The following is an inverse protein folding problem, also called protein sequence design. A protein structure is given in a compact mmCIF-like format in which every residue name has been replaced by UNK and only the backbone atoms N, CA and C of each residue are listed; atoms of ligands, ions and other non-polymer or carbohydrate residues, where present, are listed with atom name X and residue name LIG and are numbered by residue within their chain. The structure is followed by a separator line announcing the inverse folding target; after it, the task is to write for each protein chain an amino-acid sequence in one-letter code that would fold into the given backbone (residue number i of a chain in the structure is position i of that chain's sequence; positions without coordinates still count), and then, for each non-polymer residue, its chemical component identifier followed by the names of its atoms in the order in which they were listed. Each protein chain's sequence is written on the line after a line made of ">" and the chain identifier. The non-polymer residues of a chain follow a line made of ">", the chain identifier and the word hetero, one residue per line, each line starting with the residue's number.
data_IF_762159838510
#
_entry.id   IF_762159838510
#
_cell.length_a   1.000
_cell.length_b   1.000
_cell.length_c   1.000
_cell.angle_alpha   90.00
_cell.angle_beta   90.00
_cell.angle_gamma   90.00
#
_symmetry.space_group_name_H-M   'P 1'
#
loop_
_entity.id
_entity.type
_entity.pdbx_description
1 polymer ?
#
# COMPACT_ATOMS: atom_id res chain seq x y z
N UNK A 1 26.94 33.25 33.34
CA UNK A 1 26.19 31.71 33.09
C UNK A 1 25.74 30.88 32.02
N UNK A 2 25.64 30.05 31.93
CA UNK A 2 25.11 29.82 30.47
C UNK A 2 23.70 29.19 30.92
N UNK A 3 22.25 29.74 30.98
CA UNK A 3 21.67 29.05 31.33
C UNK A 3 21.01 27.40 30.33
N UNK A 4 21.08 26.49 31.28
CA UNK A 4 21.22 25.18 31.09
C UNK A 4 19.63 24.81 30.93
N UNK A 5 18.81 25.29 30.73
CA UNK A 5 17.13 24.51 30.88
C UNK A 5 16.46 24.76 29.51
N UNK A 6 16.50 24.82 28.64
CA UNK A 6 15.72 24.04 27.07
C UNK A 6 15.96 22.46 26.67
N UNK A 7 16.44 21.52 26.64
CA UNK A 7 16.92 20.14 26.44
C UNK A 7 16.00 19.38 26.41
N UNK A 8 14.62 19.67 26.91
CA UNK A 8 13.34 18.68 26.15
C UNK A 8 12.51 19.60 25.07
N UNK A 9 12.81 19.28 24.27
CA UNK A 9 12.28 19.62 23.04
C UNK A 9 10.97 17.71 23.33
N UNK A 10 9.90 18.32 23.44
CA UNK A 10 8.85 17.62 23.33
C UNK A 10 8.66 16.68 22.22
N UNK A 11 9.01 15.04 22.56
CA UNK A 11 9.04 14.28 21.67
C UNK A 11 7.47 14.59 20.70
N UNK A 12 7.41 14.96 19.60
CA UNK A 12 6.30 15.16 18.83
C UNK A 12 5.94 13.82 18.47
N UNK A 13 4.68 13.28 19.16
CA UNK A 13 3.96 12.32 19.03
C UNK A 13 3.46 11.96 17.44
N UNK A 14 3.13 11.18 16.74
CA UNK A 14 2.73 10.97 15.42
C UNK A 14 3.45 11.47 14.50
N UNK A 15 4.83 11.71 14.24
CA UNK A 15 5.72 11.96 12.89
C UNK A 15 6.50 10.97 12.57
N UNK A 16 5.89 9.76 12.41
CA UNK A 16 6.43 8.49 11.52
C UNK A 16 6.33 8.34 10.25
N UNK A 17 5.96 9.55 9.53
CA UNK A 17 5.72 9.43 8.36
C UNK A 17 6.36 10.58 8.09
N UNK A 18 7.70 10.18 6.77
CA UNK A 18 8.42 10.97 5.95
C UNK A 18 8.28 11.22 4.77
N UNK A 19 8.02 12.62 4.50
CA UNK A 19 7.87 13.40 3.18
C UNK A 19 8.53 12.60 1.72
N UNK A 20 7.86 12.22 1.04
CA UNK A 20 8.58 11.58 -0.43
C UNK A 20 9.16 13.11 -1.29
N UNK A 21 10.13 13.03 -1.30
CA UNK A 21 11.12 13.77 -1.77
C UNK A 21 11.72 12.87 -3.04
N UNK A 22 11.40 12.50 -3.53
CA UNK A 22 11.44 11.53 -4.58
C UNK A 22 11.40 12.99 -5.96
N UNK A 23 12.16 12.77 -7.41
CA UNK A 23 11.52 13.75 -8.41
C UNK A 23 10.11 13.46 -8.61
N UNK A 24 9.32 14.60 -9.12
CA UNK A 24 7.89 14.06 -9.69
C UNK A 24 7.77 12.96 -11.27
N UNK A 25 9.14 13.08 -11.90
CA UNK A 25 8.95 11.82 -12.95
C UNK A 25 9.19 10.39 -11.91
N UNK A 26 9.84 10.45 -10.81
CA UNK A 26 9.73 9.15 -10.47
C UNK A 26 8.49 8.76 -9.79
N UNK A 27 7.78 9.87 -9.08
CA UNK A 27 6.30 9.90 -8.48
C UNK A 27 5.58 8.84 -9.75
N UNK A 28 5.39 9.55 -10.67
CA UNK A 28 4.76 9.39 -12.00
C UNK A 28 5.10 8.01 -12.38
N UNK A 29 5.95 7.60 -12.41
CA UNK A 29 6.27 5.59 -12.31
C UNK A 29 4.99 5.32 -11.41
N UNK A 30 4.82 5.52 -10.20
CA UNK A 30 4.22 4.52 -9.26
C UNK A 30 2.49 3.97 -9.77
N UNK A 31 2.55 3.13 -10.29
CA UNK A 31 1.27 2.51 -10.68
C UNK A 31 0.49 3.80 -10.09
N UNK A 32 -0.83 3.91 -10.53
CA UNK A 32 -2.06 4.51 -10.56
C UNK A 32 -3.02 3.71 -11.34
N UNK A 33 -4.56 3.83 -10.54
CA UNK A 33 -5.80 3.03 -10.51
C UNK A 33 -6.47 2.91 -11.70
N UNK A 34 -6.46 4.39 -12.26
CA UNK A 34 -7.02 4.98 -13.68
C UNK A 34 -6.78 3.96 -14.30
N UNK A 35 -6.16 2.71 -14.85
CA UNK A 35 -5.19 1.64 -15.61
C UNK A 35 -6.52 0.51 -15.17
N UNK A 36 -7.04 0.30 -13.90
CA UNK A 36 -7.03 -0.82 -13.79
C UNK A 36 -8.47 -1.37 -13.70
N UNK A 37 -9.72 -0.46 -13.94
CA UNK A 37 -10.55 -0.19 -14.31
C UNK A 37 -11.74 0.99 -13.61
N UNK A 38 -12.80 1.25 -14.60
CA UNK A 38 -13.69 2.00 -13.60
C UNK A 38 -14.35 1.53 -12.18
N UNK A 39 -13.57 1.60 -11.30
CA UNK A 39 -14.33 1.33 -10.23
C UNK A 39 -15.59 1.58 -10.16
N UNK A 40 -16.84 0.39 -9.60
CA UNK A 40 -18.30 -0.07 -9.35
C UNK A 40 -18.38 1.18 -8.46
N UNK A 41 -19.72 2.00 -8.62
CA UNK A 41 -19.94 2.81 -7.56
C UNK A 41 -20.27 1.75 -6.20
N UNK A 42 -19.92 2.42 -5.09
CA UNK A 42 -20.42 1.86 -3.97
C UNK A 42 -21.38 2.24 -3.20
N UNK A 43 -22.30 1.46 -2.38
CA UNK A 43 -23.68 2.33 -1.65
C UNK A 43 -22.94 2.61 -0.50
N UNK A 44 -23.55 4.01 -0.09
CA UNK A 44 -22.90 4.51 1.24
C UNK A 44 -24.52 3.91 1.86
N UNK A 45 -24.13 3.31 3.10
CA UNK A 45 -25.15 3.17 3.88
C UNK A 45 -24.52 3.76 5.31
N UNK A 46 -25.54 3.72 6.27
CA UNK A 46 -25.01 3.95 8.10
C UNK A 46 -25.17 2.27 8.28
N UNK A 47 -23.59 2.22 9.15
CA UNK A 47 -23.35 0.89 9.37
C UNK A 47 -22.81 0.79 10.96
N UNK A 48 -23.74 -0.26 12.31
CA UNK A 48 -23.37 0.04 13.48
C UNK A 48 -22.18 -0.44 13.27
N UNK A 49 -21.56 -0.19 14.58
CA UNK A 49 -20.15 -0.72 14.94
C UNK A 49 -19.72 -2.19 15.33
N UNK A 50 -21.21 -2.82 15.59
CA UNK A 50 -21.10 -4.39 15.69
C UNK A 50 -20.95 -4.75 14.39
N UNK A 51 -20.98 -4.37 12.79
CA UNK A 51 -21.15 -4.59 11.50
C UNK A 51 -19.63 -4.25 11.07
N UNK A 52 -18.79 -3.39 11.80
CA UNK A 52 -17.74 -2.78 11.56
C UNK A 52 -16.80 -3.87 11.14
N UNK A 53 -15.64 -3.99 9.48
CA UNK A 53 -14.77 -4.89 9.68
C UNK A 53 -13.83 -4.31 10.48
N UNK A 54 -13.54 -5.40 11.42
CA UNK A 54 -12.57 -4.57 12.04
C UNK A 54 -11.22 -5.66 12.24
N UNK A 55 -9.76 -5.33 12.76
CA UNK A 55 -8.68 -6.31 12.88
C UNK A 55 -7.98 -6.62 14.16
N UNK A 56 -7.08 -6.97 14.60
CA UNK A 56 -6.13 -6.92 15.74
C UNK A 56 -5.31 -5.38 15.59
N UNK A 57 -5.88 -4.44 16.57
CA UNK A 57 -4.99 -3.28 17.00
C UNK A 57 -3.66 -3.35 17.22
N UNK A 58 -2.93 -2.41 16.81
CA UNK A 58 -1.56 -2.26 17.16
C UNK A 58 -0.82 -1.34 18.05
N UNK A 59 0.23 -1.23 18.44
CA UNK A 59 1.22 -0.52 19.94
C UNK A 59 2.27 -0.19 19.01
N UNK A 60 2.70 1.02 18.11
CA UNK A 60 3.95 1.64 18.31
C UNK A 60 4.46 2.02 19.30
N UNK A 61 3.79 2.43 20.16
CA UNK A 61 4.70 3.07 21.14
C UNK A 61 5.26 4.65 21.16
N UNK A 62 6.54 4.38 20.93
CA UNK A 62 7.25 5.80 21.57
C UNK A 62 8.37 5.88 20.37
N UNK A 63 7.63 4.95 18.80
CA UNK A 63 8.74 4.64 17.91
C UNK A 63 8.09 5.41 16.82
N UNK A 64 8.64 5.71 15.87
CA UNK A 64 8.12 6.67 14.60
C UNK A 64 7.54 5.19 13.32
N UNK A 65 7.28 4.44 13.94
CA UNK A 65 7.18 3.00 13.17
C UNK A 65 5.74 2.47 12.79
N UNK A 66 4.79 4.02 12.75
CA UNK A 66 3.58 4.00 11.81
C UNK A 66 3.18 3.55 10.67
N UNK A 67 3.95 4.37 9.72
CA UNK A 67 4.04 3.12 8.39
C UNK A 67 4.46 1.49 8.24
N UNK A 68 5.62 1.27 8.83
CA UNK A 68 5.81 -0.04 9.16
C UNK A 68 4.42 -1.16 9.84
N UNK A 69 3.85 -0.30 10.80
CA UNK A 69 2.50 -0.90 11.52
C UNK A 69 1.32 -1.18 10.50
N UNK A 70 1.57 -0.07 9.93
CA UNK A 70 0.49 0.06 8.95
C UNK A 70 0.63 -1.12 7.71
N UNK A 71 1.83 -1.10 7.33
CA UNK A 71 1.90 -2.02 5.83
C UNK A 71 1.83 -3.25 6.93
N UNK A 72 2.49 -4.01 7.81
CA UNK A 72 1.82 -5.40 8.02
C UNK A 72 0.85 -5.35 8.76
N UNK A 73 -0.26 -4.38 8.97
CA UNK A 73 -1.29 -4.71 9.15
C UNK A 73 -2.23 -4.85 7.41
N UNK A 74 -1.85 -3.94 6.80
CA UNK A 74 -2.34 -4.46 5.43
C UNK A 74 -1.59 -5.86 4.88
N UNK A 75 -0.60 -6.59 4.95
CA UNK A 75 -0.32 -7.57 5.17
C UNK A 75 -0.87 -8.58 5.43
N UNK A 76 -1.44 -8.52 6.91
CA UNK A 76 -1.98 -9.56 7.61
C UNK A 76 -3.44 -9.50 7.18
N UNK A 77 -4.50 -8.38 6.91
CA UNK A 77 -5.60 -8.03 6.08
C UNK A 77 -5.30 -9.27 4.52
N UNK A 78 -4.57 -8.77 3.97
CA UNK A 78 -4.69 -9.66 2.47
C UNK A 78 -4.67 -10.89 3.11
N UNK A 79 -3.70 -11.51 3.99
CA UNK A 79 -3.43 -13.21 4.02
C UNK A 79 -4.74 -13.43 4.92
N UNK A 80 -5.85 -13.07 5.68
CA UNK A 80 -7.15 -13.07 6.00
C UNK A 80 -7.95 -13.61 5.01
N UNK A 81 -7.42 -12.08 3.87
CA UNK A 81 -8.91 -12.34 2.58
C UNK A 81 -8.63 -14.02 1.81
N UNK A 82 -6.95 -14.21 1.62
CA UNK A 82 -6.36 -15.04 1.42
C UNK A 82 -6.73 -16.54 2.13
N UNK A 83 -6.56 -16.87 2.99
CA UNK A 83 -6.69 -17.93 3.51
C UNK A 83 -7.68 -17.94 4.91
N UNK A 84 -8.09 -16.77 5.40
CA UNK A 84 -8.81 -16.89 5.89
C UNK A 84 -8.60 -16.31 7.85
N UNK A 85 -7.57 -16.76 7.96
CA UNK A 85 -6.81 -16.45 8.63
C UNK A 85 -5.41 -14.87 8.80
N UNK A 86 -6.00 -14.22 9.63
CA UNK A 86 -4.91 -13.22 9.91
C UNK A 86 -3.45 -13.52 10.33
N UNK A 87 -2.66 -13.27 9.27
CA UNK A 87 -1.22 -13.12 9.83
C UNK A 87 -1.12 -11.82 10.97
N UNK A 88 -0.37 -12.09 12.20
CA UNK A 88 -0.05 -11.05 12.27
C UNK A 88 1.51 -11.07 12.48
N UNK A 89 2.25 -10.10 11.68
CA UNK A 89 3.88 -10.17 11.44
C UNK A 89 3.88 -8.60 11.83
N UNK A 90 5.54 -9.20 11.82
CA UNK A 90 6.07 -7.83 12.28
C UNK A 90 6.65 -6.42 11.51
N UNK A 91 6.42 -5.20 12.30
CA UNK A 91 6.30 -4.09 11.73
C UNK A 91 7.97 -3.98 11.90
N UNK A 92 8.73 -4.61 12.71
CA UNK A 92 10.14 -4.34 13.00
C UNK A 92 10.93 -4.77 11.74
N UNK A 93 10.54 -5.78 11.06
CA UNK A 93 11.36 -6.67 10.01
C UNK A 93 10.80 -5.64 8.75
N UNK A 94 9.98 -5.10 8.77
CA UNK A 94 10.27 -3.85 7.70
C UNK A 94 10.70 -2.84 8.03
N UNK A 95 10.54 -2.34 9.52
CA UNK A 95 10.91 -1.09 9.58
C UNK A 95 12.56 -1.11 9.77
N UNK A 96 13.38 -2.04 9.74
CA UNK A 96 14.86 -2.21 10.48
C UNK A 96 15.38 -2.44 8.85
N UNK A 97 14.44 -2.54 7.82
CA UNK A 97 15.05 -2.40 6.19
C UNK A 97 15.12 -0.69 5.71
N UNK A 98 14.55 0.22 6.53
CA UNK A 98 14.29 1.35 5.88
C UNK A 98 15.71 1.66 5.11
N UNK A 99 15.53 2.91 4.29
CA UNK A 99 16.54 3.63 3.59
C UNK A 99 17.24 4.69 4.85
N UNK A 100 16.51 4.93 5.91
CA UNK A 100 17.14 6.35 6.53
C UNK A 100 17.47 5.68 7.89
N UNK A 101 17.35 4.25 7.78
CA UNK A 101 18.13 3.45 9.38
C UNK A 101 18.84 4.20 10.10
N UNK A 102 19.59 4.51 11.38
CA UNK A 102 18.55 4.67 12.48
C UNK A 102 17.71 5.40 12.27
N UNK A 103 17.32 6.92 11.71
CA UNK A 103 16.33 7.97 12.28
C UNK A 103 15.09 6.88 12.14
N UNK A 104 14.46 7.67 12.56
CA UNK A 104 12.56 7.50 13.18
C UNK A 104 11.95 7.77 11.71
N UNK A 105 11.52 7.07 11.52
CA UNK A 105 10.07 7.31 10.16
C UNK A 105 10.10 6.42 9.10
N UNK A 106 9.65 6.72 8.35
CA UNK A 106 9.91 5.95 6.86
C UNK A 106 8.90 6.82 5.80
N UNK A 107 9.32 6.77 4.73
CA UNK A 107 8.95 7.06 3.22
C UNK A 107 7.98 5.88 3.12
N UNK A 108 6.42 6.38 2.52
CA UNK A 108 5.91 5.53 2.11
C UNK A 108 5.83 4.48 0.72
N UNK A 109 7.01 5.38 -0.06
CA UNK A 109 7.08 3.98 -1.72
C UNK A 109 8.31 3.48 -0.63
N UNK A 110 8.97 3.64 -0.21
CA UNK A 110 10.43 2.83 0.28
C UNK A 110 9.87 1.88 1.42
N UNK A 111 9.10 1.99 2.19
CA UNK A 111 8.12 0.81 2.93
C UNK A 111 7.04 -0.17 1.79
N UNK A 112 6.77 0.66 0.98
CA UNK A 112 5.76 -0.31 -0.27
C UNK A 112 6.96 -1.21 -0.81
N UNK A 113 8.13 -0.80 -1.54
CA UNK A 113 9.46 -1.59 -1.71
C UNK A 113 9.79 -2.36 -1.02
N UNK A 114 9.92 -2.05 0.19
CA UNK A 114 10.20 -3.22 1.19
C UNK A 114 9.49 -4.22 1.55
N UNK A 115 8.19 -3.97 1.49
CA UNK A 115 7.10 -5.05 1.79
C UNK A 115 7.02 -5.84 0.38
N UNK A 116 7.16 -5.52 -1.04
CA UNK A 116 7.00 -6.44 -1.50
C UNK A 116 8.23 -7.18 -2.14
N UNK A 117 9.70 -6.29 -1.60
CA UNK A 117 10.56 -7.44 -2.08
C UNK A 117 10.73 -8.36 -0.56
N UNK A 118 10.37 -8.19 0.33
CA UNK A 118 10.78 -9.14 1.59
C UNK A 118 9.61 -9.59 1.99
N UNK A 119 8.53 -8.80 2.25
CA UNK A 119 7.48 -9.10 2.82
C UNK A 119 7.47 -8.82 4.80
N UNK A 120 7.20 -9.32 5.23
CA UNK A 120 7.19 -9.18 7.09
C UNK A 120 7.34 -10.80 7.48
N UNK A 121 8.07 -11.34 8.63
CA UNK A 121 8.24 -12.74 8.73
C UNK A 121 7.16 -11.96 10.03
N UNK A 122 6.57 -13.47 10.71
CA UNK A 122 5.58 -13.46 11.96
C UNK A 122 6.30 -12.43 13.57
N UNK A 123 5.30 -11.77 14.22
CA UNK A 123 5.57 -10.59 14.88
C UNK A 123 6.45 -11.68 15.66
N UNK A 124 6.18 -12.62 16.52
CA UNK A 124 6.47 -13.60 17.19
C UNK A 124 7.76 -13.69 17.17
N UNK A 125 8.94 -14.64 15.79
CA UNK A 125 9.64 -14.33 15.32
C UNK A 125 10.64 -13.42 15.42
N UNK A 126 10.10 -12.28 15.61
CA UNK A 126 10.55 -10.30 15.14
C UNK A 126 9.90 -9.81 16.03
N UNK A 127 9.86 -9.20 17.42
CA UNK A 127 8.54 -8.68 18.12
C UNK A 127 8.69 -7.51 17.74
N UNK A 128 7.61 -6.67 17.62
CA UNK A 128 7.53 -4.90 17.40
C UNK A 128 6.53 -4.39 18.42
N UNK A 129 5.70 -5.09 18.79
CA UNK A 129 4.48 -4.12 19.83
C UNK A 129 5.27 -3.74 20.90
N UNK A 130 4.99 -2.74 21.55
CA UNK A 130 5.40 -1.66 22.62
C UNK A 130 6.84 -1.66 22.42
N UNK A 131 7.33 -1.25 21.50
CA UNK A 131 8.92 -1.32 21.38
C UNK A 131 8.91 0.40 20.89
N UNK A 132 9.66 1.00 21.58
CA UNK A 132 10.43 2.13 21.54
C UNK A 132 11.69 2.21 20.37
N UNK A 133 11.84 3.48 19.81
CA UNK A 133 12.55 3.41 18.65
C UNK A 133 13.77 2.58 18.22
N UNK A 134 14.40 2.30 19.74
CA UNK A 134 16.01 1.65 19.57
C UNK A 134 15.44 0.46 19.70
N UNK A 135 14.52 0.01 20.49
CA UNK A 135 14.47 -1.76 20.33
C UNK A 135 13.47 -1.71 18.21
N UNK A 136 12.93 -0.95 17.78
CA UNK A 136 12.60 -1.34 16.98
C UNK A 136 13.68 -1.05 15.75
N UNK A 137 14.41 -0.17 15.98
CA UNK A 137 16.27 -0.23 15.02
C UNK A 137 16.61 -1.75 15.34
N UNK A 138 16.84 -2.57 16.08
CA UNK A 138 17.41 -3.75 16.32
C UNK A 138 16.88 -5.17 15.37
N UNK A 139 17.70 -5.59 14.82
CA UNK A 139 17.63 -6.88 13.81
C UNK A 139 18.83 -7.56 13.87
N UNK A 140 19.23 -7.72 14.71
CA UNK A 140 19.92 -8.93 16.01
C UNK A 140 19.44 -10.29 15.31
N UNK A 141 18.42 -10.37 15.59
CA UNK A 141 17.98 -11.72 15.85
C UNK A 141 16.36 -11.81 14.73
N UNK A 142 17.16 -10.90 12.93
CA UNK A 142 16.60 -11.60 12.02
C UNK A 142 17.72 -12.60 11.59
N UNK A 143 17.14 -13.68 10.85
CA UNK A 143 17.94 -14.66 10.09
C UNK A 143 17.02 -14.84 8.98
N UNK A 144 18.10 -15.55 7.99
CA UNK A 144 17.55 -16.02 6.96
C UNK A 144 16.25 -16.75 6.73
N UNK A 145 16.09 -17.71 7.87
CA UNK A 145 15.01 -18.57 7.69
C UNK A 145 13.61 -17.46 8.06
N UNK A 146 13.58 -16.17 8.90
CA UNK A 146 12.64 -15.64 9.09
C UNK A 146 12.54 -14.53 8.01
N UNK A 147 13.54 -14.47 7.01
CA UNK A 147 13.70 -13.49 5.58
C UNK A 147 12.74 -13.99 4.47
N UNK A 148 12.99 -16.09 4.63
CA UNK A 148 12.00 -17.22 3.68
C UNK A 148 10.55 -16.60 3.96
N UNK A 149 10.61 -16.68 5.33
CA UNK A 149 9.39 -16.37 5.98
C UNK A 149 8.36 -15.39 5.84
N UNK A 150 8.98 -14.33 5.96
CA UNK A 150 8.85 -13.07 5.53
C UNK A 150 8.10 -12.73 3.92
N UNK A 151 8.85 -13.47 2.98
CA UNK A 151 8.73 -13.19 1.65
C UNK A 151 7.74 -14.31 0.90
N UNK A 152 6.92 -14.97 2.15
CA UNK A 152 5.14 -15.70 1.74
C UNK A 152 4.43 -14.46 1.95
N UNK A 153 4.43 -13.82 3.06
CA UNK A 153 3.51 -12.59 2.81
C UNK A 153 3.93 -11.25 1.98
N UNK A 154 4.66 -11.48 0.99
CA UNK A 154 4.77 -10.29 0.07
C UNK A 154 3.84 -10.38 -0.65
N UNK A 155 3.30 -8.82 -1.00
CA UNK A 155 2.51 -8.68 -1.90
C UNK A 155 3.56 -8.53 -3.31
N UNK A 156 2.42 -8.44 -4.40
CA UNK A 156 3.24 -8.40 -6.10
C UNK A 156 3.36 -7.18 -6.41
N UNK A 157 2.82 -6.41 -6.46
CA UNK A 157 2.34 -4.45 -6.11
C UNK A 157 2.02 -4.26 -5.22
N UNK A 158 1.61 -3.01 -5.69
CA UNK A 158 1.03 -1.74 -4.79
C UNK A 158 0.63 -0.92 -5.67
N UNK A 159 -0.48 -0.06 -5.65
CA UNK A 159 -1.21 0.71 -6.36
C UNK A 159 -1.83 2.47 -5.72
N UNK A 160 -0.94 3.27 -6.08
CA UNK A 160 -1.86 4.70 -5.82
C UNK A 160 -2.99 5.01 -6.26
N UNK A 161 -3.90 5.70 -4.83
CA UNK A 161 -5.26 5.89 -5.23
C UNK A 161 -5.43 7.91 -5.47
N UNK A 162 -6.47 8.12 -6.02
CA UNK A 162 -6.62 10.01 -5.97
C UNK A 162 -7.18 9.75 -4.19
N UNK A 163 -7.03 11.13 -3.64
CA UNK A 163 -7.81 11.10 -2.61
C UNK A 163 -9.02 11.30 -2.62
N UNK A 164 -10.03 10.21 -3.20
CA UNK A 164 -11.16 10.49 -3.40
C UNK A 164 -12.09 9.28 -2.70
N UNK A 165 -13.23 9.29 -1.64
CA UNK A 165 -13.93 8.67 -0.77
C UNK A 165 -14.06 7.60 -1.90
N UNK A 166 -15.18 7.71 -2.33
CA UNK A 166 -15.69 7.17 -3.54
C UNK A 166 -14.75 6.14 -4.53
N UNK A 167 -13.62 6.07 -4.58
CA UNK A 167 -12.40 5.39 -5.12
C UNK A 167 -11.91 4.67 -3.91
N UNK A 168 -11.69 5.52 -2.65
CA UNK A 168 -11.29 4.33 -1.64
C UNK A 168 -12.26 3.38 -1.05
N UNK A 169 -13.53 3.88 -0.97
CA UNK A 169 -14.51 2.99 -0.92
C UNK A 169 -14.58 1.95 -1.13
N UNK A 170 -15.08 1.96 -2.97
CA UNK A 170 -14.55 1.33 -4.23
C UNK A 170 -13.59 -0.01 -3.80
N UNK A 171 -12.36 0.78 -3.24
CA UNK A 171 -11.31 -0.72 -2.91
C UNK A 171 -11.48 -1.20 -1.74
N UNK A 172 -12.06 -0.57 -0.95
CA UNK A 172 -12.74 -1.44 0.73
C UNK A 172 -13.88 -2.23 0.07
N UNK A 173 -14.89 -1.87 -0.57
CA UNK A 173 -15.66 -3.04 -1.00
C UNK A 173 -15.20 -4.16 -1.34
N UNK A 174 -14.48 -4.75 -1.97
CA UNK A 174 -13.38 -5.66 -2.46
C UNK A 174 -13.19 -6.06 -0.95
N UNK A 175 -12.80 -5.97 0.32
CA UNK A 175 -12.35 -6.59 0.99
C UNK A 175 -10.58 -5.94 1.07
N UNK A 176 -10.62 -4.91 0.18
CA UNK A 176 -8.87 -4.78 0.44
C UNK A 176 -8.77 -3.26 1.02
N UNK A 177 -8.01 -3.89 2.10
CA UNK A 177 -7.43 -2.57 2.90
C UNK A 177 -6.76 -1.22 1.75
N UNK A 178 -6.67 0.02 2.59
CA UNK A 178 -5.66 0.99 1.74
C UNK A 178 -5.36 1.95 3.24
N UNK A 179 -4.00 1.58 2.59
CA UNK A 179 -3.34 2.67 3.24
C UNK A 179 -2.80 4.35 3.17
N UNK A 180 -3.56 4.59 3.89
CA UNK A 180 -3.77 6.29 4.16
C UNK A 180 -2.74 6.81 5.45
N UNK A 181 -2.18 8.08 4.81
CA UNK A 181 -1.12 8.82 5.63
C UNK A 181 -2.28 10.36 5.61
N UNK A 182 -2.09 10.88 7.43
CA UNK A 182 -2.62 12.36 7.38
C UNK A 182 -1.75 13.01 7.97
N UNK A 183 -2.05 14.59 7.77
CA UNK A 183 -1.55 15.42 8.46
C UNK A 183 -2.87 16.22 9.45
N UNK A 184 -2.34 16.31 10.79
CA UNK A 184 -2.95 16.88 11.35
C UNK A 184 -1.78 17.75 12.50
N UNK A 185 -2.82 18.15 13.57
CA UNK A 185 -2.39 18.39 14.94
C UNK A 185 -3.02 17.45 15.79
N UNK A 186 -2.38 17.12 16.70
CA UNK A 186 -2.82 16.16 17.88
C UNK A 186 -4.20 16.30 18.46
N UNK A 187 -4.54 18.13 18.56
CA UNK A 187 -6.09 18.28 19.35
C UNK A 187 -7.18 17.78 18.07
N UNK A 188 -6.55 17.25 16.80
CA UNK A 188 -7.77 17.06 15.84
C UNK A 188 -8.21 15.38 15.46
N UNK A 189 -6.57 15.22 15.95
CA UNK A 189 -7.33 13.85 15.66
C UNK A 189 -7.00 12.66 16.99
N UNK A 190 -6.29 13.05 18.12
CA UNK A 190 -7.14 12.55 19.17
C UNK A 190 -8.55 12.37 19.92
N UNK A 191 -9.49 12.18 19.10
CA UNK A 191 -11.05 11.81 18.76
C UNK A 191 -11.13 10.64 18.50
N UNK A 192 -12.36 10.32 18.65
CA UNK A 192 -12.99 8.96 17.95
C UNK A 192 -13.51 9.69 16.25
N UNK A 193 -13.97 10.91 16.29
CA UNK A 193 -14.54 11.61 14.95
C UNK A 193 -13.39 12.72 15.03
N UNK A 194 -12.47 12.72 14.04
CA UNK A 194 -11.19 13.71 13.66
C UNK A 194 -11.94 15.02 13.47
N UNK A 195 -11.48 16.12 13.66
CA UNK A 195 -12.00 17.35 13.41
C UNK A 195 -11.75 18.28 13.30
N UNK A 196 -11.33 18.76 11.89
CA UNK A 196 -10.52 19.74 11.37
C UNK A 196 -10.02 21.17 12.44
N UNK A 197 -9.19 21.62 12.19
CA UNK A 197 -9.06 23.24 13.15
C UNK A 197 -8.54 23.56 12.04
N UNK A 198 -9.39 24.80 11.63
CA UNK A 198 -8.83 26.27 10.92
C UNK A 198 -7.26 26.22 11.01
N UNK A 199 -7.11 26.54 12.30
CA UNK A 199 -5.97 27.23 12.55
C UNK A 199 -4.59 25.80 12.55
N UNK A 200 -5.20 25.31 12.23
CA UNK A 200 -4.21 23.39 12.49
C UNK A 200 -2.54 23.87 11.83
N UNK A 201 -1.80 23.44 12.21
CA UNK A 201 -0.51 23.74 11.90
C UNK A 201 -0.03 22.42 11.16
N UNK A 202 -0.63 21.18 11.27
CA UNK A 202 -0.48 20.74 10.64
C UNK A 202 0.98 19.57 11.10
N UNK A 203 0.84 19.99 12.49
CA UNK A 203 2.49 19.35 13.51
C UNK A 203 2.99 17.80 12.83
N UNK A 204 2.11 17.07 12.81
CA UNK A 204 1.82 15.36 12.91
C UNK A 204 2.01 14.66 11.53
N UNK A 205 2.40 13.87 11.46
CA UNK A 205 2.52 13.14 9.99
C UNK A 205 2.01 11.48 10.20
N UNK A 206 1.04 10.79 10.05
CA UNK A 206 1.09 9.82 10.87
C UNK A 206 0.07 8.78 9.53
N UNK A 207 0.74 6.98 9.57
CA UNK A 207 -0.04 6.12 8.20
C UNK A 207 -0.80 5.27 8.77
N UNK A 208 -2.04 4.98 8.47
CA UNK A 208 -3.19 4.32 9.17
C UNK A 208 -3.67 3.27 8.09
N UNK A 209 -4.67 2.43 8.68
CA UNK A 209 -5.14 1.76 7.47
C UNK A 209 -6.38 1.83 7.41
N UNK A 210 -7.35 2.02 6.33
CA UNK A 210 -8.81 2.56 6.31
C UNK A 210 -9.42 0.37 5.94
N UNK A 211 -10.17 0.26 6.37
CA UNK A 211 -10.55 -1.05 6.77
C UNK A 211 -11.90 -1.20 6.08
N UNK A 212 -12.65 -0.17 6.59
CA UNK A 212 -14.40 -0.26 6.21
C UNK A 212 -14.76 1.39 5.60
N UNK A 213 -15.94 1.54 5.09
CA UNK A 213 -16.89 2.52 5.08
C UNK A 213 -17.97 2.41 5.32
N UNK A 214 -18.38 3.76 5.17
CA UNK A 214 -20.09 3.80 5.72
C UNK A 214 -20.56 5.17 5.64
N UNK A 215 -22.06 5.36 5.75
CA UNK A 215 -22.32 7.35 5.98
C UNK A 215 -22.22 6.91 7.47
N UNK A 216 -21.66 8.04 7.79
CA UNK A 216 -21.74 8.53 9.62
C UNK A 216 -22.25 10.03 9.43
N UNK A 217 -23.83 10.72 10.22
CA UNK A 217 -24.45 11.76 10.20
C UNK A 217 -24.44 12.20 8.79
N UNK A 218 -24.85 11.71 8.05
CA UNK A 218 -24.84 11.85 6.35
C UNK A 218 -24.01 12.41 5.39
N UNK A 219 -22.99 12.13 6.24
CA UNK A 219 -21.22 12.28 5.35
C UNK A 219 -20.90 10.89 5.07
N UNK A 220 -20.10 10.73 3.92
CA UNK A 220 -19.21 9.72 3.68
C UNK A 220 -18.13 9.49 4.74
N UNK A 221 -18.07 8.11 5.18
CA UNK A 221 -16.78 7.83 5.81
C UNK A 221 -15.80 6.53 5.87
N UNK A 222 -14.75 6.82 6.39
CA UNK A 222 -13.59 5.79 6.28
C UNK A 222 -13.46 5.40 7.80
N UNK A 223 -13.95 4.32 7.82
CA UNK A 223 -13.06 3.58 9.41
C UNK A 223 -11.71 3.26 8.78
N UNK A 224 -10.96 3.87 9.83
CA UNK A 224 -9.45 3.82 9.95
C UNK A 224 -9.18 2.84 10.93
N UNK A 225 -8.08 2.24 11.45
CA UNK A 225 -7.38 1.46 12.60
C UNK A 225 -6.57 2.17 12.30
N UNK A 226 -5.32 2.53 13.71
CA UNK A 226 -4.17 3.05 13.88
C UNK A 226 -3.29 1.87 14.90
N UNK A 227 -1.72 2.92 15.00
CA UNK A 227 -1.01 1.63 15.44
C UNK A 227 -0.72 2.70 16.93
N UNK A 228 -1.66 3.19 17.82
CA UNK A 228 -1.94 3.98 18.97
C UNK A 228 -2.39 2.85 20.19
N UNK A 229 -2.62 1.71 20.12
CA UNK A 229 -3.45 1.23 21.00
C UNK A 229 -4.78 0.75 20.88
N UNK A 230 -5.33 0.27 21.96
CA UNK A 230 -6.79 0.28 21.96
C UNK A 230 -7.32 1.47 22.80
N UNK A 231 -6.52 2.02 23.36
CA UNK A 231 -6.62 3.16 24.54
C UNK A 231 -7.23 4.71 23.81
N UNK A 232 -6.99 4.16 22.36
CA UNK A 232 -6.57 5.70 21.44
C UNK A 232 -8.11 5.57 20.45
N UNK A 233 -8.59 7.10 20.64
CA UNK A 233 -9.90 6.72 19.95
C UNK A 233 -10.99 5.93 20.22
N UNK A 234 -11.69 5.21 19.38
CA UNK A 234 -12.87 4.75 19.21
C UNK A 234 -11.95 3.16 19.46
N UNK A 235 -11.29 2.63 20.48
CA UNK A 235 -11.17 1.22 20.44
C UNK A 235 -9.95 0.97 19.64
N UNK A 236 -8.94 1.91 19.30
CA UNK A 236 -7.77 2.09 18.18
C UNK A 236 -8.29 2.86 16.96
N UNK A 237 -9.55 2.82 16.96
CA UNK A 237 -10.23 3.27 15.75
C UNK A 237 -10.81 4.72 15.50
N UNK A 238 -10.83 5.02 14.42
CA UNK A 238 -11.27 6.51 14.05
C UNK A 238 -11.91 6.71 12.75
N UNK A 239 -13.13 7.36 12.75
CA UNK A 239 -14.46 7.38 11.90
C UNK A 239 -13.90 8.59 10.81
N UNK A 240 -13.06 8.79 10.13
CA UNK A 240 -12.60 9.95 9.31
C UNK A 240 -13.74 10.20 8.17
N UNK A 241 -14.23 11.92 8.33
CA UNK A 241 -15.34 12.04 7.29
C UNK A 241 -14.73 12.55 5.91
N UNK A 242 -15.56 12.65 5.09
CA UNK A 242 -15.26 13.63 3.72
C UNK A 242 -14.34 14.68 3.92
N UNK A 243 -14.77 15.60 4.63
CA UNK A 243 -14.00 16.73 5.21
C UNK A 243 -12.67 16.52 5.21
N UNK A 244 -11.77 15.30 5.65
CA UNK A 244 -11.08 15.45 6.53
C UNK A 244 -9.64 14.66 5.02
N UNK A 245 -10.50 14.94 3.37
CA UNK A 245 -9.71 15.47 2.09
C UNK A 245 -8.65 15.83 1.86
N UNK A 246 -8.42 16.74 2.54
CA UNK A 246 -7.22 18.31 1.92
C UNK A 246 -6.34 17.21 3.28
N UNK A 247 -6.61 16.65 4.22
CA UNK A 247 -5.27 15.98 4.94
C UNK A 247 -4.84 14.68 4.52
N UNK A 248 -5.15 14.49 3.33
CA UNK A 248 -4.83 12.88 3.45
C UNK A 248 -3.36 13.40 2.21
N UNK A 249 -2.13 12.88 2.93
CA UNK A 249 -1.11 13.08 1.78
C UNK A 249 -0.57 11.78 0.87
N UNK A 250 -1.43 10.65 1.61
CA UNK A 250 -0.97 9.20 0.70
C UNK A 250 -2.24 8.62 0.34
N UNK A 251 -2.51 8.06 -0.63
CA UNK A 251 -3.16 6.41 -0.36
C UNK A 251 -3.06 5.80 -1.89
N UNK A 252 -2.81 4.35 -1.19
CA UNK A 252 -2.24 3.05 -1.30
C UNK A 252 -3.04 1.84 -1.34
N UNK A 253 -2.78 0.79 -2.19
CA UNK A 253 -3.37 -0.21 -1.73
C UNK A 253 -1.87 -1.42 -2.38
N UNK A 254 -2.07 -2.46 -1.34
CA UNK A 254 -1.17 -3.74 -1.94
C UNK A 254 -2.18 -4.21 -2.98
N UNK A 255 -1.59 -4.72 -3.68
CA UNK A 255 -1.94 -5.68 -4.96
C UNK A 255 -1.75 -7.51 -4.46
N UNK A 256 -2.40 -8.26 -4.34
CA UNK A 256 -2.09 -9.99 -4.69
C UNK A 256 -1.22 -10.38 -3.63
N UNK A 257 -1.71 -11.19 -2.96
CA UNK A 257 -1.29 -12.10 -1.94
C UNK A 257 -1.35 -13.63 -2.93
N UNK A 258 -0.72 -14.08 -3.44
CA UNK A 258 -1.27 -15.42 -3.98
C UNK A 258 -0.29 -16.77 -3.55
N UNK A 259 -0.47 -17.00 -1.97
CA UNK A 259 0.24 -17.98 -1.07
C UNK A 259 -0.71 -18.95 -2.07
N UNK A 260 -1.68 -19.00 -1.95
CA UNK A 260 -2.03 -20.49 -2.64
C UNK A 260 -1.64 -20.84 -3.85
N UNK A 261 -1.17 -20.06 -5.18
CA UNK A 261 -0.18 -19.98 -6.25
C UNK A 261 1.14 -20.92 -5.89
N UNK A 262 1.50 -20.35 -4.94
CA UNK A 262 2.92 -20.76 -4.16
C UNK A 262 2.72 -22.50 -4.48
N UNK A 263 1.76 -22.99 -3.78
CA UNK A 263 1.49 -24.34 -3.80
C UNK A 263 0.89 -25.03 -4.96
N UNK A 264 -0.08 -24.24 -5.74
CA UNK A 264 -1.24 -24.27 -6.71
C UNK A 264 -0.06 -24.35 -8.09
N UNK A 265 0.02 -25.03 -9.00
CA UNK A 265 0.89 -24.80 -9.88
C UNK A 265 -0.25 -24.95 -10.91
N UNK A 266 -1.14 -23.98 -10.88
CA UNK A 266 -2.52 -23.96 -11.47
C UNK A 266 -2.30 -23.12 -12.84
N UNK A 267 -2.87 -24.11 -14.28
CA UNK A 267 -1.85 -23.76 -15.75
C UNK A 267 -2.82 -22.29 -16.08
N UNK A 268 -1.65 -21.30 -15.67
CA UNK A 268 -2.19 -19.92 -16.13
C UNK A 268 -2.24 -20.39 -17.83
N UNK A 269 -3.68 -20.49 -18.43
CA UNK A 269 -3.67 -20.20 -19.81
C UNK A 269 -2.89 -19.50 -20.33
N UNK A 270 -1.88 -19.84 -20.83
CA UNK A 270 -1.28 -18.86 -22.10
C UNK A 270 -1.96 -18.03 -22.98
N UNK A 271 -1.91 -17.24 -23.53
CA UNK A 271 -2.72 -16.16 -24.49
C UNK A 271 -1.97 -16.50 -26.11
N UNK A 272 -2.97 -16.71 -26.72
CA UNK A 272 -2.64 -16.87 -27.83
C UNK A 272 -2.88 -15.68 -28.92
N UNK A 273 -1.85 -14.86 -29.65
CA UNK A 273 -2.35 -14.05 -30.15
C UNK A 273 -1.39 -13.57 -31.14
N UNK A 274 -1.39 -12.56 -32.60
CA UNK A 274 -0.26 -12.31 -33.10
C UNK A 274 -0.82 -10.56 -33.29
N UNK A 275 -0.04 -10.04 -32.65
CA UNK A 275 0.06 -8.75 -32.46
C UNK A 275 0.58 -7.99 -34.17
N UNK A 276 -0.07 -7.39 -34.66
CA UNK A 276 0.07 -6.90 -36.01
C UNK A 276 0.45 -5.41 -36.05
N UNK A 277 -0.08 -4.60 -35.26
CA UNK A 277 0.35 -3.17 -34.99
C UNK A 277 1.34 -2.48 -33.84
N UNK A 278 1.77 -2.06 -33.40
CA UNK A 278 2.47 -0.89 -32.24
C UNK A 278 1.42 -0.42 -31.58
N UNK A 279 2.00 -0.49 -30.12
CA UNK A 279 0.84 -0.21 -29.38
C UNK A 279 1.67 0.95 -28.02
N UNK A 280 1.33 2.00 -27.65
CA UNK A 280 1.41 2.92 -26.75
C UNK A 280 0.55 3.57 -26.07
N UNK A 281 1.20 4.55 -25.47
CA UNK A 281 0.87 5.38 -24.13
C UNK A 281 -0.52 6.13 -24.59
N UNK A 282 -1.57 5.91 -24.05
CA UNK A 282 -2.84 6.77 -24.70
C UNK A 282 -3.73 5.44 -25.26
N UNK A 283 -3.07 4.58 -26.37
CA UNK A 283 -4.18 3.39 -27.23
C UNK A 283 -4.91 2.86 -25.83
N UNK A 284 -6.30 2.54 -27.08
CA UNK A 284 -7.36 1.70 -26.20
C UNK A 284 -7.78 1.04 -27.38
N UNK A 285 -7.37 -0.18 -27.32
CA UNK A 285 -8.37 -1.30 -28.28
C UNK A 285 -8.02 -2.57 -27.73
N UNK A 286 -8.67 -3.77 -28.65
CA UNK A 286 -8.15 -5.11 -27.66
C UNK A 286 -6.86 -5.71 -28.15
N UNK A 287 -6.08 -5.12 -28.83
CA UNK A 287 -4.74 -5.40 -28.97
C UNK A 287 -3.74 -5.43 -27.54
N UNK A 288 -4.49 -3.97 -27.55
CA UNK A 288 -3.88 -3.67 -25.74
C UNK A 288 -4.16 -4.38 -24.60
N UNK A 289 -5.85 -5.06 -24.58
CA UNK A 289 -5.90 -5.62 -23.61
C UNK A 289 -5.76 -7.16 -23.72
N UNK A 290 -5.19 -7.60 -24.60
CA UNK A 290 -4.44 -9.05 -25.12
C UNK A 290 -2.88 -8.32 -24.59
N UNK A 291 -2.00 -7.72 -25.04
CA UNK A 291 -0.82 -7.54 -24.40
C UNK A 291 -1.06 -7.26 -22.51
N UNK A 292 -2.10 -7.16 -22.01
CA UNK A 292 -1.92 -6.88 -20.57
C UNK A 292 -2.37 -8.31 -19.91
N UNK A 293 -2.74 -9.15 -20.94
CA UNK A 293 -3.35 -10.21 -20.67
C UNK A 293 -1.90 -11.06 -20.98
N UNK A 294 -1.05 -11.10 -21.88
CA UNK A 294 0.18 -11.67 -21.76
C UNK A 294 1.32 -11.24 -20.75
N UNK A 295 0.95 -10.28 -19.84
CA UNK A 295 2.02 -9.13 -19.25
C UNK A 295 1.46 -10.08 -18.13
N UNK A 296 0.57 -10.45 -17.73
CA UNK A 296 -0.08 -10.86 -16.68
C UNK A 296 0.46 -12.45 -16.48
N UNK A 297 0.76 -12.94 -17.60
CA UNK A 297 1.45 -14.42 -17.70
C UNK A 297 2.38 -14.70 -17.40
N UNK A 298 2.99 -13.46 -18.25
CA UNK A 298 4.67 -12.95 -17.28
C UNK A 298 4.98 -12.66 -15.89
N UNK A 299 3.78 -12.41 -15.05
CA UNK A 299 3.84 -11.92 -14.08
C UNK A 299 4.35 -10.64 -14.00
N UNK A 300 3.97 -9.46 -14.89
CA UNK A 300 4.99 -8.02 -14.68
C UNK A 300 3.46 -7.36 -15.01
N UNK A 301 2.29 -7.84 -15.40
CA UNK A 301 1.31 -7.00 -15.12
C UNK A 301 0.40 -7.17 -13.61
N UNK A 302 -0.47 -6.59 -13.19
CA UNK A 302 -1.88 -7.25 -12.11
C UNK A 302 -2.29 -8.00 -12.62
N UNK A 303 -2.44 -9.35 -11.77
CA UNK A 303 -3.03 -10.56 -11.72
C UNK A 303 -4.96 -10.71 -11.65
N UNK A 304 -4.94 -9.77 -11.01
CA UNK A 304 -6.37 -10.04 -9.90
C UNK A 304 -7.20 -8.61 -11.09
N UNK A 305 -6.70 -7.54 -11.67
CA UNK A 305 -6.84 -6.64 -12.53
C UNK A 305 -7.73 -7.34 -13.94
N UNK A 306 -8.81 -6.82 -14.24
CA UNK A 306 -9.26 -6.85 -15.48
C UNK A 306 -8.39 -6.12 -16.65
N UNK A 307 -7.76 -7.02 -17.90
CA UNK A 307 -7.60 -6.27 -18.46
C UNK A 307 -8.58 -4.99 -19.55
N UNK A 308 -8.01 -4.06 -19.19
CA UNK A 308 -8.84 -2.77 -19.43
C UNK A 308 -9.36 -2.39 -21.14
N UNK A 309 -7.79 -2.79 -21.56
CA UNK A 309 -7.86 -2.30 -22.99
C UNK A 309 -7.18 -1.01 -23.11
N UNK A 310 -6.47 -0.25 -22.36
CA UNK A 310 -6.17 0.69 -22.49
C UNK A 310 -4.46 1.11 -21.42
N UNK A 311 -3.60 1.77 -22.58
CA UNK A 311 -2.26 1.66 -22.57
C UNK A 311 -1.95 2.73 -21.43
N UNK A 312 -1.73 2.78 -19.92
CA UNK A 312 -1.26 4.01 -19.33
C UNK A 312 0.04 4.05 -18.74
N UNK A 313 0.66 4.00 -17.73
CA UNK A 313 1.81 3.90 -16.89
C UNK A 313 1.88 2.20 -16.50
N UNK A 314 1.09 1.93 -15.96
CA UNK A 314 0.86 0.25 -15.61
C UNK A 314 1.42 -0.54 -16.54
N UNK A 315 0.77 -0.41 -17.87
CA UNK A 315 1.19 -0.84 -19.25
C UNK A 315 2.56 -0.73 -19.79
N UNK A 316 2.86 0.68 -20.01
CA UNK A 316 3.92 1.22 -19.55
C UNK A 316 5.39 0.37 -19.43
N UNK A 317 5.25 0.28 -17.63
CA UNK A 317 6.03 -0.36 -16.85
C UNK A 317 6.04 -1.53 -17.21
N UNK A 318 4.96 -2.19 -17.47
CA UNK A 318 4.66 -4.14 -17.54
C UNK A 318 5.76 -4.34 -18.92
N UNK A 319 5.37 -3.37 -19.92
CA UNK A 319 6.58 -3.64 -21.02
C UNK A 319 7.76 -3.63 -20.98
N UNK A 320 8.16 -2.12 -20.14
CA UNK A 320 9.48 -1.86 -19.90
C UNK A 320 10.46 -3.25 -19.19
N UNK A 321 9.59 -3.44 -18.14
CA UNK A 321 10.22 -4.88 -17.07
C UNK A 321 10.34 -5.95 -18.22
N UNK A 322 8.67 -6.39 -19.35
CA UNK A 322 9.22 -7.07 -20.38
C UNK A 322 10.32 -6.93 -21.49
N UNK A 323 10.92 -5.58 -21.76
CA UNK A 323 11.91 -5.33 -22.51
C UNK A 323 12.99 -5.77 -21.89
N UNK A 324 12.92 -5.35 -20.35
CA UNK A 324 13.89 -5.91 -19.62
C UNK A 324 14.34 -7.17 -19.48
N UNK A 325 13.32 -8.38 -19.28
CA UNK A 325 13.52 -9.39 -19.22
C UNK A 325 13.49 -10.13 -20.33
N UNK A 326 13.41 -9.33 -21.58
CA UNK A 326 14.08 -9.90 -22.73
C UNK A 326 14.90 -9.47 -23.37
N UNK A 327 15.76 -8.44 -23.24
CA UNK A 327 17.10 -7.37 -23.13
C UNK A 327 17.01 -6.76 -24.71
N UNK A 328 15.34 -6.31 -25.29
CA UNK A 328 15.22 -5.39 -25.66
C UNK A 328 15.42 -3.58 -25.65
N UNK A 329 16.07 -3.21 -26.50
CA UNK A 329 16.48 -1.92 -26.00
C UNK A 329 15.59 -1.14 -27.36
N UNK A 330 15.40 -0.07 -27.32
CA UNK A 330 15.65 1.03 -25.88
C UNK A 330 13.98 0.32 -24.72
N UNK A 331 14.34 0.30 -23.66
CA UNK A 331 13.69 0.07 -22.60
C UNK A 331 12.87 1.34 -22.64
N UNK A 332 11.95 1.03 -23.37
CA UNK A 332 11.03 2.57 -23.45
C UNK A 332 9.61 2.47 -22.92
N UNK A 333 9.19 1.05 -22.87
CA UNK A 333 7.89 1.31 -23.02
C UNK A 333 7.02 0.93 -23.75
N UNK A 334 7.62 1.06 -25.47
CA UNK A 334 6.47 1.14 -26.73
C UNK A 334 6.81 0.05 -27.00
N UNK A 335 5.46 -0.58 -27.47
CA UNK A 335 5.69 -2.22 -28.08
C UNK A 335 5.44 -1.80 -29.77
N UNK A 336 6.60 -1.70 -29.99
CA UNK A 336 6.70 -1.04 -31.47
C UNK A 336 7.37 -2.36 -32.08
N UNK A 337 8.23 -2.32 -33.07
CA UNK A 337 8.81 -3.81 -34.00
C UNK A 337 9.34 -4.72 -33.17
N UNK A 338 10.10 -4.04 -32.19
CA UNK A 338 11.19 -5.48 -31.34
C UNK A 338 10.50 -6.37 -30.20
N UNK A 339 9.73 -5.08 -29.61
CA UNK A 339 8.58 -5.94 -28.67
C UNK A 339 8.17 -6.82 -28.91
N UNK A 340 7.27 -6.45 -30.02
CA UNK A 340 5.95 -6.98 -31.05
C UNK A 340 6.49 -8.86 -31.42
N UNK A 341 7.80 -8.31 -32.11
CA UNK A 341 8.45 -9.90 -32.41
C UNK A 341 8.65 -10.53 -31.50
N UNK A 342 9.35 -10.30 -30.32
CA UNK A 342 9.15 -11.05 -29.18
C UNK A 342 8.08 -11.19 -28.61
N UNK A 343 7.14 -10.63 -28.31
CA UNK A 343 5.25 -11.23 -28.40
C UNK A 343 5.09 -12.14 -28.99
N UNK A 344 4.90 -12.04 -30.04
CA UNK A 344 4.65 -13.15 -31.16
C UNK A 344 5.68 -13.99 -31.26
N UNK A 345 6.83 -14.02 -30.94
CA UNK A 345 7.68 -15.75 -30.71
C UNK A 345 7.17 -16.20 -29.45
N UNK A 346 6.51 -15.61 -28.10
CA UNK A 346 6.16 -15.94 -27.77
C UNK A 346 4.61 -16.93 -27.41
N UNK A 347 3.79 -15.94 -28.04
CA UNK A 347 2.52 -16.38 -28.14
C UNK A 347 1.62 -16.12 -29.00
N UNK A 348 2.58 -15.91 -30.29
CA UNK A 348 1.59 -16.54 -31.39
C UNK A 348 1.00 -17.87 -31.53
#
# INVERSE_FOLDING_TARGET
>A
MKNIFSLFTKKQYGTGVLIDTRLETDKEKDFRIEELATIAPVIWKEKPQENWRKFPIRNQDNSGSCVANSKVKELGILNYNEEQEFATLSARDIYTRRANKPQAGMQGQDANQIAIKCGATLENLMPSENKNETLMNDDLDRKPSKEVIGMIFRPKSWICLPFDFDTIAGILSKGIPVNLFFRFDISEWNKGVPEINPNSKLSAHHSVVAVDYFLYDNRKALLIEDSWSINSGIEGRRIITEDWTPRITWASYFEDLDNWNLLKKDEVIKPKYQFNQDLKVGMRNNDVKILQDCLKYEELFPRTQESTGFYGGITLKAVEKFQKKYNIEPISGYTGILTRTKLNELYK
#
